data_IF_719146476454
#
_entry.id   IF_719146476454
#
_cell.length_a   1.000
_cell.length_b   1.000
_cell.length_c   1.000
_cell.angle_alpha   90.00
_cell.angle_beta   90.00
_cell.angle_gamma   90.00
#
_symmetry.space_group_name_H-M   'P 1'
#
loop_
_entity.id
_entity.type
_entity.pdbx_description
1 polymer ?
#
# COMPACT_ATOMS: atom_id res chain seq x y z
N UNK A 1 11.73 27.70 -11.19
CA UNK A 1 11.60 26.56 -12.18
C UNK A 1 13.02 25.51 -11.81
N UNK A 2 12.80 24.87 -10.84
CA UNK A 2 14.50 24.02 -10.42
C UNK A 2 14.17 23.07 -11.45
N UNK A 3 15.09 22.90 -12.63
CA UNK A 3 15.26 22.11 -13.70
C UNK A 3 16.40 21.00 -13.13
N UNK A 4 15.64 19.70 -12.38
CA UNK A 4 17.00 18.45 -12.27
C UNK A 4 17.13 18.28 -13.47
N UNK A 5 17.91 18.66 -14.32
CA UNK A 5 18.32 17.61 -15.72
C UNK A 5 18.90 16.36 -14.93
N UNK A 6 18.97 14.78 -15.02
CA UNK A 6 19.30 13.98 -14.60
C UNK A 6 20.68 13.95 -15.56
N UNK A 7 21.79 14.08 -14.73
CA UNK A 7 22.87 14.05 -15.12
C UNK A 7 23.70 12.71 -15.58
N UNK A 8 23.74 12.13 -16.88
CA UNK A 8 23.80 10.73 -17.07
C UNK A 8 24.87 10.45 -16.49
N UNK A 9 24.68 8.96 -15.94
CA UNK A 9 25.78 7.98 -15.03
C UNK A 9 27.24 8.23 -15.76
N UNK A 10 27.55 8.35 -16.77
CA UNK A 10 28.85 8.94 -17.35
C UNK A 10 29.21 10.47 -17.09
N UNK A 11 28.45 11.10 -17.03
CA UNK A 11 28.96 12.26 -16.80
C UNK A 11 29.59 12.52 -15.31
N UNK A 12 28.40 11.91 -14.82
CA UNK A 12 28.50 11.64 -13.21
C UNK A 12 30.10 10.97 -12.94
N UNK A 13 30.08 10.34 -13.60
CA UNK A 13 31.18 9.62 -12.67
C UNK A 13 32.71 9.83 -13.25
N UNK A 14 32.54 10.58 -14.68
CA UNK A 14 33.48 11.58 -15.02
C UNK A 14 34.12 12.37 -14.29
N UNK A 15 33.39 13.36 -13.39
CA UNK A 15 33.42 14.66 -12.64
C UNK A 15 34.35 13.94 -11.40
N UNK A 16 33.68 12.50 -10.92
CA UNK A 16 34.02 12.01 -9.74
C UNK A 16 35.92 11.72 -10.42
N UNK A 17 35.75 11.12 -10.98
CA UNK A 17 37.81 10.36 -11.73
C UNK A 17 38.30 12.16 -11.48
N UNK A 18 37.88 13.19 -12.00
CA UNK A 18 38.63 14.90 -12.18
C UNK A 18 38.39 15.20 -11.06
N UNK A 19 37.82 15.21 -10.26
CA UNK A 19 38.22 15.43 -8.50
C UNK A 19 38.76 14.93 -7.80
N UNK A 20 39.40 13.40 -8.58
CA UNK A 20 40.39 12.84 -7.26
C UNK A 20 39.32 11.82 -6.47
N UNK A 21 37.89 12.34 -6.72
CA UNK A 21 36.95 11.61 -5.47
C UNK A 21 37.05 10.34 -5.64
N UNK A 22 37.05 9.09 -5.25
CA UNK A 22 36.37 8.14 -4.58
C UNK A 22 35.13 8.27 -5.12
N UNK A 23 34.31 7.26 -6.01
CA UNK A 23 33.10 7.00 -5.98
C UNK A 23 32.17 6.69 -4.70
N UNK A 24 31.59 7.15 -4.33
CA UNK A 24 30.91 6.84 -2.94
C UNK A 24 30.53 5.22 -2.77
N UNK A 25 30.95 4.42 -2.20
CA UNK A 25 31.07 2.92 -1.75
C UNK A 25 29.32 2.78 -2.25
N UNK A 26 29.21 1.24 -2.86
CA UNK A 26 27.45 0.77 -3.75
C UNK A 26 26.23 1.89 -2.64
N UNK A 27 25.57 2.20 -3.09
CA UNK A 27 24.45 3.10 -2.13
C UNK A 27 23.86 1.57 -1.85
N UNK A 28 23.07 1.74 -0.40
CA UNK A 28 22.88 0.46 0.25
C UNK A 28 21.72 -0.32 -0.71
N UNK A 29 21.11 0.76 -1.53
CA UNK A 29 20.01 -0.37 -2.65
C UNK A 29 20.83 -1.64 -3.18
N UNK A 30 22.11 -0.71 -3.68
CA UNK A 30 22.96 -1.45 -4.50
C UNK A 30 23.43 -2.81 -3.80
N UNK A 31 23.98 -2.67 -2.52
CA UNK A 31 24.31 -3.58 -1.44
C UNK A 31 23.54 -4.53 -1.82
N UNK A 32 22.02 -4.35 -1.21
CA UNK A 32 20.96 -4.74 -0.77
C UNK A 32 20.26 -6.00 -2.08
N UNK A 33 21.16 -5.72 -3.25
CA UNK A 33 20.79 -6.24 -4.38
C UNK A 33 21.57 -7.64 -4.37
N UNK A 34 22.63 -8.43 -3.70
CA UNK A 34 22.97 -9.81 -3.45
C UNK A 34 23.46 -9.42 -1.96
N UNK A 35 23.24 -11.28 -2.15
CA UNK A 35 22.89 -12.14 -0.52
C UNK A 35 24.26 -11.41 -0.33
N UNK A 36 25.58 -11.67 -0.46
CA UNK A 36 26.53 -10.86 -0.12
C UNK A 36 26.50 -9.33 0.48
N UNK A 37 26.21 -8.30 -0.14
CA UNK A 37 25.69 -7.11 0.11
C UNK A 37 24.81 -7.33 1.31
N UNK A 38 23.91 -7.61 1.30
CA UNK A 38 23.16 -7.73 2.06
C UNK A 38 23.51 -8.18 3.87
N UNK A 39 24.68 -9.02 3.68
CA UNK A 39 25.56 -9.32 4.78
C UNK A 39 26.54 -8.81 5.16
N UNK A 40 26.91 -7.76 4.38
CA UNK A 40 27.45 -6.36 4.56
C UNK A 40 26.67 -5.56 5.53
N UNK A 41 25.24 -5.34 4.47
CA UNK A 41 24.43 -4.33 5.48
C UNK A 41 24.08 -4.87 6.74
N UNK A 42 24.13 -6.10 7.20
CA UNK A 42 23.73 -6.34 8.50
C UNK A 42 24.61 -5.61 9.34
N UNK A 43 25.87 -6.37 9.25
CA UNK A 43 27.11 -6.13 9.90
C UNK A 43 27.13 -4.74 10.01
N UNK A 44 27.00 -3.83 9.19
CA UNK A 44 27.39 -2.29 9.57
C UNK A 44 25.33 -1.84 9.92
N UNK A 45 24.72 -2.79 10.45
CA UNK A 45 22.76 -2.21 10.84
C UNK A 45 23.61 -2.36 12.29
N UNK A 46 24.11 -3.58 12.76
CA UNK A 46 24.18 -4.06 14.00
C UNK A 46 25.16 -3.40 14.66
N UNK A 47 26.35 -2.45 14.08
CA UNK A 47 26.94 -1.39 15.00
C UNK A 47 26.67 0.05 14.89
N UNK A 48 25.28 0.37 13.92
CA UNK A 48 24.96 1.94 13.51
C UNK A 48 23.98 2.24 15.17
N UNK A 49 23.76 3.08 15.36
CA UNK A 49 23.00 3.68 16.05
C UNK A 49 22.16 4.63 15.29
N UNK A 50 20.57 4.07 15.20
CA UNK A 50 19.45 4.63 14.62
C UNK A 50 19.12 6.42 14.59
N UNK A 51 19.06 6.86 13.86
CA UNK A 51 19.27 8.15 13.20
C UNK A 51 17.85 8.37 13.14
N UNK A 52 17.27 9.49 14.23
CA UNK A 52 15.90 9.69 13.79
C UNK A 52 15.95 11.22 12.83
N UNK A 53 14.93 10.60 11.62
CA UNK A 53 14.59 11.84 10.35
C UNK A 53 13.22 12.17 10.35
N UNK A 54 13.38 13.80 10.56
CA UNK A 54 11.72 13.91 10.31
C UNK A 54 11.21 14.31 8.92
N UNK A 55 10.06 14.19 8.75
CA UNK A 55 9.45 14.41 7.86
C UNK A 55 7.91 14.69 8.13
N UNK A 56 7.61 16.30 7.33
CA UNK A 56 6.50 17.01 6.99
C UNK A 56 6.02 16.40 6.26
N UNK A 57 4.06 15.45 6.83
CA UNK A 57 3.41 14.61 5.80
C UNK A 57 2.08 15.72 5.89
N UNK A 58 0.95 15.51 4.82
CA UNK A 58 -0.06 15.98 4.78
C UNK A 58 -1.05 14.64 4.55
N UNK A 59 -2.08 14.51 5.67
CA UNK A 59 -3.59 13.81 5.05
C UNK A 59 -4.50 14.21 5.25
N UNK A 60 -5.33 13.26 4.39
CA UNK A 60 -6.68 13.54 3.92
C UNK A 60 -7.31 12.74 5.32
N UNK A 61 -8.51 13.99 6.06
CA UNK A 61 -8.99 13.31 7.33
C UNK A 61 -10.19 12.25 6.73
N UNK A 62 -10.55 11.23 7.44
CA UNK A 62 -11.45 10.48 6.66
C UNK A 62 -13.01 10.19 7.33
N UNK A 63 -12.96 10.52 9.11
CA UNK A 63 -14.02 10.39 9.63
C UNK A 63 -14.30 8.89 9.63
N UNK A 64 -15.54 8.89 10.75
CA UNK A 64 -15.62 7.34 11.37
C UNK A 64 -16.01 6.44 10.46
N UNK A 65 -16.71 7.33 8.93
CA UNK A 65 -17.70 6.17 8.23
C UNK A 65 -16.89 4.59 7.71
N UNK A 66 -15.70 4.79 7.72
CA UNK A 66 -15.02 3.50 7.72
C UNK A 66 -15.07 2.77 8.62
N UNK A 67 -14.37 3.08 9.69
CA UNK A 67 -14.95 1.87 10.90
C UNK A 67 -16.30 1.88 11.36
N UNK A 68 -17.19 2.37 10.79
CA UNK A 68 -19.11 1.53 10.82
C UNK A 68 -19.20 0.96 9.99
N UNK A 69 -18.96 0.83 8.35
CA UNK A 69 -18.92 0.26 7.18
C UNK A 69 -18.27 -1.35 8.04
N UNK A 70 -16.84 -1.30 8.52
CA UNK A 70 -16.23 -2.75 8.90
C UNK A 70 -17.14 -3.00 9.99
N UNK A 71 -17.45 -2.52 11.44
CA UNK A 71 -18.62 -3.14 11.90
C UNK A 71 -20.37 -3.73 11.61
N UNK A 72 -20.86 -2.87 10.63
CA UNK A 72 -21.68 -3.63 10.17
C UNK A 72 -21.71 -4.96 9.26
N UNK A 73 -21.06 -4.56 8.81
CA UNK A 73 -20.30 -6.35 8.07
C UNK A 73 -19.84 -7.38 9.11
N UNK A 74 -19.54 -7.22 10.04
CA UNK A 74 -18.80 -7.86 10.83
C UNK A 74 -17.20 -8.12 11.06
N UNK A 75 -16.97 -6.86 10.23
CA UNK A 75 -15.55 -7.29 9.66
C UNK A 75 -15.23 -8.54 8.95
N UNK A 76 -16.17 -9.11 7.81
CA UNK A 76 -15.87 -10.16 7.06
C UNK A 76 -15.50 -9.17 5.93
N UNK A 77 -14.28 -10.05 5.47
CA UNK A 77 -13.54 -9.43 3.91
C UNK A 77 -14.50 -10.15 2.78
N UNK A 78 -14.90 -9.17 1.49
CA UNK A 78 -16.28 -9.04 0.70
C UNK A 78 -15.60 -10.09 -0.48
N UNK A 79 -14.42 -10.05 -0.90
CA UNK A 79 -13.98 -11.36 -1.74
C UNK A 79 -13.60 -12.95 -0.68
N UNK A 80 -12.86 -12.41 0.37
CA UNK A 80 -13.30 -14.11 0.75
C UNK A 80 -14.51 -15.07 1.09
N UNK A 81 -15.26 -14.13 1.32
CA UNK A 81 -17.11 -14.14 1.08
C UNK A 81 -17.31 -14.64 0.06
N UNK A 82 -17.05 -13.71 -1.17
CA UNK A 82 -17.16 -14.37 -2.71
C UNK A 82 -16.75 -15.49 -3.43
N UNK A 83 -15.39 -15.92 -2.82
CA UNK A 83 -14.40 -16.86 -3.00
C UNK A 83 -14.83 -18.02 -2.31
N UNK A 84 -15.59 -17.83 -1.23
CA UNK A 84 -16.43 -19.02 -0.32
C UNK A 84 -15.11 -19.13 0.52
N UNK A 85 -14.47 -18.80 1.12
CA UNK A 85 -13.92 -18.53 1.89
C UNK A 85 -13.56 -18.31 2.97
N UNK A 86 -12.99 -18.40 3.88
CA UNK A 86 -12.96 -18.16 6.14
C UNK A 86 -12.63 -16.58 5.51
N UNK A 87 -13.39 -15.42 5.78
CA UNK A 87 -13.53 -14.44 5.59
C UNK A 87 -13.24 -13.55 6.47
N UNK A 88 -13.11 -14.11 8.07
CA UNK A 88 -12.33 -13.39 9.07
C UNK A 88 -10.82 -14.15 8.95
N UNK A 89 -10.64 -12.98 9.04
CA UNK A 89 -8.66 -12.88 9.13
C UNK A 89 -7.74 -13.44 10.12
N UNK A 90 -8.53 -12.82 11.11
CA UNK A 90 -7.70 -13.22 12.66
C UNK A 90 -8.71 -12.25 13.79
N UNK A 91 -8.62 -12.45 15.11
CA UNK A 91 -9.35 -11.94 16.28
C UNK A 91 -8.17 -11.25 16.93
N UNK A 92 -8.44 -9.62 17.19
CA UNK A 92 -8.12 -8.94 17.91
C UNK A 92 -7.63 -9.62 19.52
N UNK A 93 -6.84 -9.08 20.14
CA UNK A 93 -6.63 -8.82 21.12
C UNK A 93 -7.92 -9.45 21.82
N UNK A 94 -8.96 -8.43 21.76
CA UNK A 94 -10.19 -8.57 22.10
C UNK A 94 -11.06 -9.38 21.80
N UNK A 95 -10.81 -9.88 21.29
CA UNK A 95 -11.90 -11.04 20.68
C UNK A 95 -12.32 -10.60 19.54
N UNK A 96 -12.52 -9.23 18.78
CA UNK A 96 -12.99 -8.93 17.75
C UNK A 96 -12.46 -8.94 16.62
N UNK A 97 -13.02 -9.18 15.46
CA UNK A 97 -12.86 -9.66 13.97
C UNK A 97 -12.00 -8.42 13.53
N UNK A 98 -10.49 -8.68 12.77
CA UNK A 98 -9.77 -7.71 12.29
C UNK A 98 -9.75 -7.33 10.95
N UNK A 99 -10.56 -6.21 10.43
CA UNK A 99 -10.68 -5.91 8.37
C UNK A 99 -9.92 -4.42 8.31
N UNK A 100 -9.97 -4.21 7.26
CA UNK A 100 -9.14 -2.81 7.00
C UNK A 100 -10.84 -2.22 5.71
N UNK A 101 -10.48 -1.04 5.92
CA UNK A 101 -11.47 -0.35 4.93
C UNK A 101 -10.56 0.08 3.50
N UNK A 102 -10.98 -0.06 2.54
CA UNK A 102 -10.25 0.03 1.39
C UNK A 102 -11.37 0.91 0.64
N UNK A 103 -10.93 2.41 0.21
CA UNK A 103 -11.95 3.22 -0.57
C UNK A 103 -11.46 2.76 -2.40
N UNK A 104 -12.66 2.64 -2.79
CA UNK A 104 -12.59 1.62 -4.41
C UNK A 104 -12.13 2.91 -5.29
N UNK A 105 -12.80 3.63 -5.46
CA UNK A 105 -12.47 5.18 -5.31
C UNK A 105 -11.20 6.06 -4.60
N UNK A 106 -9.84 6.69 -5.11
CA UNK A 106 -8.90 6.83 -4.07
C UNK A 106 -9.51 8.09 -3.62
N UNK A 107 -9.39 8.54 -2.19
CA UNK A 107 -9.85 9.39 -1.82
C UNK A 107 -8.54 10.64 -2.11
N UNK A 108 -7.61 10.71 -2.44
CA UNK A 108 -6.67 11.35 -3.11
C UNK A 108 -7.16 12.43 -4.32
N UNK A 109 -7.71 11.69 -5.09
CA UNK A 109 -8.65 12.39 -5.92
C UNK A 109 -10.01 13.64 -5.76
N UNK A 110 -9.28 13.96 -4.32
CA UNK A 110 -10.28 14.94 -3.51
C UNK A 110 -11.71 15.28 -4.21
N UNK A 111 -12.85 14.07 -4.79
CA UNK A 111 -13.91 14.40 -5.48
C UNK A 111 -14.78 14.27 -4.41
N UNK A 112 -16.32 14.53 -4.60
CA UNK A 112 -17.73 14.25 -4.01
C UNK A 112 -18.02 12.51 -3.94
N UNK A 113 -18.01 12.47 -2.67
CA UNK A 113 -18.21 10.94 -2.78
C UNK A 113 -17.09 9.94 -2.22
N UNK A 114 -15.88 10.44 -2.52
CA UNK A 114 -15.00 9.41 -2.08
C UNK A 114 -14.75 8.78 -0.47
N UNK A 115 -15.05 9.91 -0.07
CA UNK A 115 -15.23 9.45 2.04
C UNK A 115 -17.21 8.78 1.75
N UNK A 116 -17.67 8.80 1.07
CA UNK A 116 -18.38 8.08 1.33
C UNK A 116 -18.65 6.01 1.73
N UNK A 117 -19.50 5.99 2.49
CA UNK A 117 -19.84 4.09 2.76
C UNK A 117 -20.13 3.49 1.82
N UNK A 118 -20.46 3.93 0.65
CA UNK A 118 -20.96 3.33 -0.56
C UNK A 118 -19.48 3.26 -1.58
N UNK A 119 -18.46 3.70 -0.76
CA UNK A 119 -16.96 3.54 -1.50
C UNK A 119 -15.80 3.00 -0.80
N UNK A 120 -16.74 2.08 0.24
CA UNK A 120 -15.79 1.45 1.03
C UNK A 120 -15.75 -0.01 1.31
N UNK A 121 -15.40 -1.17 0.64
CA UNK A 121 -15.38 -2.05 0.72
C UNK A 121 -14.20 -2.85 1.71
N UNK A 122 -14.75 -3.79 2.37
CA UNK A 122 -14.15 -4.50 3.51
C UNK A 122 -13.40 -5.52 3.44
N UNK A 123 -11.88 -4.94 3.77
CA UNK A 123 -11.03 -6.59 2.93
C UNK A 123 -10.32 -6.79 4.01
N UNK A 124 -9.90 -8.12 3.95
CA UNK A 124 -8.60 -8.95 5.23
C UNK A 124 -7.39 -7.99 4.42
N UNK A 125 -6.50 -7.74 5.46
CA UNK A 125 -5.26 -7.80 4.85
C UNK A 125 -4.53 -7.69 4.17
N UNK A 126 -4.36 -9.41 3.80
CA UNK A 126 -4.15 -9.87 2.48
C UNK A 126 -5.37 -9.45 1.21
N UNK A 127 -6.48 -8.98 0.71
CA UNK A 127 -7.19 -8.73 -0.41
C UNK A 127 -6.71 -7.14 -0.30
N UNK A 128 -6.74 -6.89 1.00
CA UNK A 128 -6.74 -5.40 0.93
C UNK A 128 -5.18 -4.98 0.09
N UNK A 129 -4.05 -5.68 0.55
CA UNK A 129 -2.51 -5.03 -0.22
C UNK A 129 -2.33 -5.61 -1.88
N UNK A 130 -3.45 -6.63 -1.83
CA UNK A 130 -3.37 -7.26 -3.37
C UNK A 130 -4.54 -6.51 -4.03
N UNK A 131 -5.26 -5.68 -3.74
CA UNK A 131 -6.14 -4.05 -4.03
C UNK A 131 -4.97 -3.34 -4.42
N UNK A 132 -4.26 -3.01 -3.97
CA UNK A 132 -3.46 -2.04 -4.11
C UNK A 132 -1.96 -2.24 -4.96
N UNK A 133 -1.70 -3.31 -4.72
CA UNK A 133 -0.36 -3.89 -5.50
C UNK A 133 -0.25 -5.33 -6.08
N UNK A 134 -1.61 -6.25 -6.30
CA UNK A 134 -1.83 -7.15 -7.13
C UNK A 134 -2.18 -7.21 -8.25
N UNK A 135 -2.49 -7.88 -8.73
CA UNK A 135 -3.70 -7.99 -10.01
C UNK A 135 -5.17 -8.26 -9.49
N UNK A 136 -5.57 -7.09 -9.73
CA UNK A 136 -6.87 -6.42 -8.94
C UNK A 136 -7.50 -5.50 -9.78
N UNK A 137 -8.65 -5.11 -10.28
CA UNK A 137 -9.12 -4.31 -10.87
C UNK A 137 -10.75 -4.32 -11.00
N UNK A 138 -11.28 -2.98 -10.73
CA UNK A 138 -13.11 -2.57 -10.55
C UNK A 138 -13.44 -2.24 -11.98
N UNK A 139 -14.00 -3.61 -12.14
CA UNK A 139 -14.49 -3.75 -13.56
C UNK A 139 -15.92 -2.75 -13.71
N UNK A 140 -16.68 -2.68 -12.45
CA UNK A 140 -17.73 -1.82 -12.24
C UNK A 140 -18.11 -1.19 -10.94
N UNK A 141 -18.59 -0.28 -10.83
CA UNK A 141 -19.52 0.27 -9.81
C UNK A 141 -20.53 0.32 -10.06
N UNK A 142 -21.40 -0.31 -9.30
CA UNK A 142 -22.88 -0.12 -9.75
C UNK A 142 -23.81 0.21 -8.52
N UNK A 143 -24.83 0.75 -8.79
CA UNK A 143 -25.33 0.80 -7.39
C UNK A 143 -25.24 -0.06 -6.01
N UNK A 144 -25.23 -1.07 -6.07
CA UNK A 144 -25.49 -2.32 -5.57
C UNK A 144 -24.33 -2.93 -5.02
N UNK A 145 -23.58 -2.89 -5.93
CA UNK A 145 -22.68 -3.88 -6.24
C UNK A 145 -21.05 -3.66 -7.02
N UNK A 146 -20.48 -4.07 -6.67
CA UNK A 146 -18.77 -4.01 -7.42
C UNK A 146 -18.43 -5.28 -8.14
N UNK A 147 -18.17 -4.91 -9.57
CA UNK A 147 -17.90 -6.23 -10.32
C UNK A 147 -16.10 -5.67 -10.33
N UNK A 148 -15.55 -7.06 -9.61
CA UNK A 148 -14.27 -7.02 -9.47
C UNK A 148 -13.23 -8.09 -10.46
N UNK A 149 -12.05 -7.60 -11.51
CA UNK A 149 -11.27 -8.65 -11.86
C UNK A 149 -10.35 -8.87 -10.07
N UNK A 150 -9.81 -10.08 -9.95
CA UNK A 150 -9.13 -10.35 -8.88
C UNK A 150 -7.97 -11.94 -9.42
N UNK A 151 -7.16 -11.96 -9.44
CA UNK A 151 -6.10 -13.29 -10.29
C UNK A 151 -7.18 -14.08 -11.40
N UNK A 152 -7.69 -12.65 -12.27
CA UNK A 152 -8.30 -13.16 -14.01
C UNK A 152 -9.42 -14.16 -13.42
N UNK A 153 -10.46 -13.66 -11.75
CA UNK A 153 -11.24 -13.90 -11.53
C UNK A 153 -12.23 -12.64 -11.97
N UNK A 154 -13.69 -13.30 -12.15
CA UNK A 154 -14.56 -11.37 -12.11
C UNK A 154 -15.54 -12.28 -10.83
N UNK A 155 -15.41 -11.19 -10.01
CA UNK A 155 -16.43 -11.50 -8.38
C UNK A 155 -17.81 -10.43 -8.74
N UNK A 156 -18.35 -10.71 -8.10
CA UNK A 156 -19.30 -10.02 -8.03
C UNK A 156 -19.96 -9.39 -6.57
N UNK A 157 -19.19 -8.24 -5.52
CA UNK A 157 -19.50 -7.73 -4.23
C UNK A 157 -20.39 -6.72 -3.87
N UNK A 158 -21.19 -7.27 -3.12
CA UNK A 158 -22.06 -6.11 -2.68
C UNK A 158 -21.80 -5.36 -1.61
N UNK A 159 -22.34 -3.99 -2.07
CA UNK A 159 -22.13 -2.81 -0.91
C UNK A 159 -22.85 -2.52 0.06
N UNK A 160 -21.99 -2.53 1.01
CA UNK A 160 -22.88 -2.63 2.19
C UNK A 160 -23.87 -1.67 2.60
N UNK A 161 -24.92 -2.07 2.89
CA UNK A 161 -26.03 -1.65 3.06
C UNK A 161 -25.84 -0.97 4.50
N UNK A 162 -26.08 0.46 4.40
CA UNK A 162 -26.19 1.58 5.39
C UNK A 162 -27.15 2.27 6.17
#
# INVERSE_FOLDING_TARGET
>A
MTSTIPISRRAFSEVYHRAGLTRPNLTDEQKAATIAGVRTLELEASKADPTRKSRISRHIERGPIGQKVKEIRGCRCQICEALGSEPIAFLRRNGRPFAEAHHVQPVSLLMAGTLAGSNIMVLCPNHHRQAHLGNFEVLEDGRHQWRISIDGRVLALPKTAL
#
